data_IF_788329623575
#
_entry.id   IF_788329623575
#
_cell.length_a   1.000
_cell.length_b   1.000
_cell.length_c   1.000
_cell.angle_alpha   90.00
_cell.angle_beta   90.00
_cell.angle_gamma   90.00
#
_symmetry.space_group_name_H-M   'P 1'
#
loop_
_entity.id
_entity.type
_entity.pdbx_description
1 polymer ?
#
# COMPACT_ATOMS: atom_id res chain seq x y z
N UNK A 1 8.90 2.83 -7.66
CA UNK A 1 7.75 2.54 -7.24
C UNK A 1 7.61 1.19 -6.23
N UNK A 2 7.25 1.21 -5.03
CA UNK A 2 7.03 -0.34 -4.21
C UNK A 2 5.52 -0.51 -4.14
N UNK A 3 4.95 -1.65 -4.48
CA UNK A 3 3.63 -2.10 -4.45
C UNK A 3 3.46 -2.91 -3.11
N UNK A 4 2.20 -2.35 -2.48
CA UNK A 4 1.82 -3.35 -1.31
C UNK A 4 0.89 -4.61 -1.95
N UNK A 5 1.60 -5.60 -1.18
CA UNK A 5 0.38 -6.80 -1.42
C UNK A 5 -0.99 -6.55 0.03
N UNK A 6 -2.11 -6.07 -0.83
CA UNK A 6 -3.37 -5.58 0.17
C UNK A 6 -3.60 -6.71 0.47
N UNK A 7 -4.27 -8.24 -0.19
CA UNK A 7 -4.72 -9.28 0.14
C UNK A 7 -3.66 -10.11 1.57
N UNK A 8 -2.33 -9.96 0.71
CA UNK A 8 -1.66 -10.37 2.17
C UNK A 8 -1.93 -9.97 3.30
N UNK A 9 -1.67 -8.54 3.32
CA UNK A 9 -1.56 -7.56 4.61
C UNK A 9 -3.04 -7.09 5.25
N UNK A 10 -3.98 -7.80 4.71
CA UNK A 10 -5.64 -7.66 5.05
C UNK A 10 -5.37 -9.37 6.06
N UNK A 11 -5.09 -10.24 5.26
CA UNK A 11 -4.69 -11.77 6.32
C UNK A 11 -3.89 -11.76 7.27
N UNK A 12 -2.69 -11.12 7.42
CA UNK A 12 -1.58 -10.80 8.40
C UNK A 12 -2.22 -10.24 9.89
N UNK A 13 -3.16 -8.81 9.30
CA UNK A 13 -3.84 -7.85 10.53
C UNK A 13 -4.89 -8.67 10.63
N UNK A 14 -5.34 -9.44 9.75
CA UNK A 14 -7.01 -10.58 10.55
C UNK A 14 -6.66 -11.54 11.57
N UNK A 15 -5.52 -12.15 10.83
CA UNK A 15 -5.08 -13.11 12.11
C UNK A 15 -4.34 -12.90 13.15
N UNK A 16 -4.32 -11.50 13.14
CA UNK A 16 -3.44 -10.64 14.37
C UNK A 16 -4.36 -10.16 15.15
N UNK A 17 -5.16 -9.78 14.90
CA UNK A 17 -6.56 -8.83 15.26
C UNK A 17 -7.33 -10.79 15.84
N UNK A 18 -7.92 -11.31 15.29
CA UNK A 18 -8.63 -12.94 15.66
C UNK A 18 -8.15 -13.42 16.71
N UNK A 19 -6.52 -13.90 16.76
CA UNK A 19 -5.65 -14.05 17.79
C UNK A 19 -6.44 -13.08 19.05
N UNK A 20 -6.50 -12.21 19.38
CA UNK A 20 -5.96 -11.56 20.67
C UNK A 20 -7.77 -11.05 21.17
N UNK A 21 -8.36 -11.23 19.94
CA UNK A 21 -9.76 -11.36 19.96
C UNK A 21 -10.48 -12.72 20.55
N UNK A 22 -9.42 -14.08 20.11
CA UNK A 22 -9.56 -15.03 20.80
C UNK A 22 -9.53 -15.44 22.12
N UNK A 23 -7.96 -14.76 22.44
CA UNK A 23 -7.28 -14.71 23.90
C UNK A 23 -8.12 -13.62 24.90
N UNK A 24 -8.75 -12.79 24.55
CA UNK A 24 -10.23 -12.24 25.38
C UNK A 24 -11.41 -13.12 25.41
N UNK A 25 -12.03 -13.36 24.65
CA UNK A 25 -13.35 -13.94 24.31
C UNK A 25 -13.74 -15.16 24.40
N UNK A 26 -12.61 -15.70 24.12
CA UNK A 26 -12.35 -17.60 23.93
C UNK A 26 -13.42 -18.17 22.63
N UNK A 27 -13.33 -16.69 21.88
CA UNK A 27 -14.62 -16.94 20.14
C UNK A 27 -13.76 -16.59 19.35
N UNK A 28 -13.66 -16.74 17.83
CA UNK A 28 -13.11 -16.30 16.70
C UNK A 28 -13.77 -15.68 16.72
N UNK A 29 -13.36 -14.73 15.60
CA UNK A 29 -13.84 -13.63 15.34
C UNK A 29 -14.84 -13.68 13.75
N UNK A 30 -15.59 -13.25 13.39
CA UNK A 30 -16.46 -13.12 11.95
C UNK A 30 -15.75 -11.96 11.02
N UNK A 31 -14.99 -13.08 10.28
CA UNK A 31 -14.52 -12.15 8.76
C UNK A 31 -15.34 -10.64 8.81
N UNK A 32 -16.88 -11.01 8.34
CA UNK A 32 -17.47 -9.89 8.24
C UNK A 32 -18.14 -8.94 9.02
N UNK A 33 -17.77 -8.94 10.76
CA UNK A 33 -17.89 -8.62 11.92
C UNK A 33 -16.59 -7.39 11.82
N UNK A 34 -15.36 -7.68 10.95
CA UNK A 34 -14.34 -6.61 10.94
C UNK A 34 -14.44 -5.05 10.97
N UNK A 35 -13.79 -4.27 11.67
CA UNK A 35 -14.10 -2.58 11.62
C UNK A 35 -12.57 -2.20 10.51
N UNK A 36 -13.16 -1.89 8.92
CA UNK A 36 -12.09 -1.74 8.61
C UNK A 36 -11.39 -0.54 8.63
N UNK A 37 -11.97 0.79 9.73
CA UNK A 37 -11.21 1.68 10.25
C UNK A 37 -10.06 1.22 10.82
N UNK A 38 -10.06 -0.19 11.68
CA UNK A 38 -8.75 -1.14 12.45
C UNK A 38 -8.13 -1.65 11.32
N UNK A 39 -8.18 -2.27 10.06
CA UNK A 39 -6.70 -2.22 9.23
C UNK A 39 -6.29 -0.32 8.70
N UNK A 40 -7.34 0.46 8.55
CA UNK A 40 -6.48 1.62 8.04
C UNK A 40 -5.42 1.92 9.23
N UNK A 41 -5.80 1.87 10.17
CA UNK A 41 -4.55 1.93 11.34
C UNK A 41 -3.69 1.20 11.35
N UNK A 42 -3.62 -0.18 10.96
CA UNK A 42 -2.41 -1.13 10.76
C UNK A 42 -2.04 -0.50 9.55
N UNK A 43 -2.20 -0.31 8.70
CA UNK A 43 -1.99 -0.01 7.73
C UNK A 43 -0.46 1.30 7.48
N UNK A 44 -0.75 2.24 8.36
CA UNK A 44 -0.39 3.57 8.23
C UNK A 44 1.09 3.51 8.77
N UNK A 45 1.69 2.58 9.53
CA UNK A 45 3.03 2.53 10.08
C UNK A 45 3.73 1.74 9.12
N UNK A 46 2.94 0.98 8.40
CA UNK A 46 3.66 0.15 7.42
C UNK A 46 4.13 1.41 5.64
N UNK A 47 2.98 2.24 5.38
CA UNK A 47 3.18 3.39 4.68
C UNK A 47 4.31 4.12 5.09
N UNK A 48 4.20 4.29 6.40
CA UNK A 48 5.14 5.54 6.70
C UNK A 48 6.74 4.76 6.43
N UNK A 49 7.32 3.83 6.32
CA UNK A 49 8.22 2.99 6.14
C UNK A 49 8.54 2.63 4.51
N UNK A 50 7.25 2.26 4.09
CA UNK A 50 7.74 2.52 2.39
C UNK A 50 8.00 4.15 1.64
N UNK A 51 7.35 5.24 2.64
CA UNK A 51 7.43 6.85 2.38
C UNK A 51 9.08 7.01 2.87
N UNK A 52 9.71 6.25 3.96
CA UNK A 52 11.42 6.86 4.19
C UNK A 52 11.78 5.84 3.16
N UNK A 53 11.60 5.00 2.93
CA UNK A 53 12.40 4.13 1.46
C UNK A 53 12.58 4.93 0.32
N UNK A 54 11.04 5.19 0.01
CA UNK A 54 11.11 6.28 -0.98
C UNK A 54 11.35 8.05 -1.21
N UNK A 55 11.86 8.30 0.25
CA UNK A 55 12.86 9.33 0.34
C UNK A 55 14.34 8.83 0.30
N UNK A 56 14.77 8.08 1.00
CA UNK A 56 16.05 7.73 1.07
C UNK A 56 16.61 7.29 -0.90
N UNK A 57 15.68 6.57 -1.22
CA UNK A 57 15.64 6.38 -2.69
C UNK A 57 16.05 7.90 -3.56
N UNK A 58 14.98 8.98 -3.59
CA UNK A 58 14.99 9.75 -4.02
C UNK A 58 16.29 10.67 -3.64
N UNK A 59 16.70 11.07 -2.31
CA UNK A 59 17.38 11.73 -1.81
C UNK A 59 19.05 11.37 -2.85
N UNK A 60 19.18 9.87 -2.56
CA UNK A 60 20.61 9.25 -3.30
C UNK A 60 20.25 9.26 -4.69
N UNK A 61 19.47 9.50 -5.46
CA UNK A 61 18.91 10.24 -6.85
C UNK A 61 19.35 11.29 -6.75
N UNK A 62 18.68 12.70 -6.75
CA UNK A 62 19.82 13.92 -6.46
C UNK A 62 21.04 14.42 -5.77
N UNK A 63 21.88 13.40 -4.93
CA UNK A 63 23.12 13.36 -5.08
C UNK A 63 23.48 12.74 -5.95
N UNK A 64 23.27 11.69 -6.81
CA UNK A 64 23.80 11.30 -8.11
C UNK A 64 23.84 12.46 -9.34
N UNK A 65 22.84 13.17 -9.07
CA UNK A 65 22.61 14.09 -10.32
C UNK A 65 23.57 15.23 -9.86
N UNK A 66 23.49 15.51 -8.73
CA UNK A 66 24.26 17.22 -8.40
C UNK A 66 25.93 16.45 -8.34
N UNK A 67 26.48 15.22 -8.43
CA UNK A 67 27.79 15.09 -9.13
C UNK A 67 27.76 14.30 -10.24
N UNK A 68 26.84 14.84 -11.05
CA UNK A 68 26.77 14.37 -12.40
C UNK A 68 27.13 12.87 -12.96
N UNK A 69 26.67 11.83 -11.89
CA UNK A 69 26.59 10.34 -11.96
C UNK A 69 25.04 9.88 -12.50
N UNK A 70 23.85 10.86 -12.97
CA UNK A 70 22.91 10.56 -13.25
C UNK A 70 23.00 11.03 -15.11
N UNK A 71 22.97 9.88 -15.35
CA UNK A 71 23.07 10.48 -17.23
C UNK A 71 22.49 11.09 -17.64
N UNK A 72 21.06 10.38 -17.33
CA UNK A 72 19.41 10.53 -18.08
C UNK A 72 19.12 11.85 -17.33
N UNK A 73 19.68 12.49 -16.08
CA UNK A 73 18.93 13.93 -15.45
C UNK A 73 20.00 14.89 -15.56
N UNK A 74 21.09 14.57 -15.86
CA UNK A 74 21.94 15.62 -16.52
C UNK A 74 22.13 16.04 -17.79
N UNK A 75 21.60 15.14 -18.71
CA UNK A 75 21.21 14.98 -19.82
C UNK A 75 20.16 15.65 -20.56
N UNK A 76 19.53 16.07 -19.50
CA UNK A 76 18.26 17.01 -20.00
C UNK A 76 16.86 15.82 -20.22
N UNK A 77 16.90 14.72 -20.09
CA UNK A 77 16.39 13.55 -20.51
C UNK A 77 14.95 13.35 -19.48
N UNK A 78 15.53 13.46 -18.36
CA UNK A 78 14.45 13.57 -17.18
C UNK A 78 14.52 14.59 -15.97
N UNK A 79 13.80 14.98 -15.55
CA UNK A 79 13.56 15.86 -14.52
C UNK A 79 13.52 15.67 -12.98
N UNK A 80 14.50 14.84 -12.28
CA UNK A 80 14.05 14.27 -11.02
C UNK A 80 13.15 14.78 -10.04
N UNK A 81 12.81 15.89 -10.44
CA UNK A 81 11.85 16.66 -9.59
C UNK A 81 10.64 16.58 -9.65
N UNK A 82 9.93 16.47 -10.85
CA UNK A 82 8.97 16.18 -11.41
C UNK A 82 8.37 14.73 -11.13
N UNK A 83 9.20 13.60 -10.70
CA UNK A 83 9.22 12.35 -10.66
C UNK A 83 8.33 11.98 -9.23
N UNK A 84 7.38 11.48 -9.35
CA UNK A 84 6.55 10.88 -8.45
C UNK A 84 7.31 9.67 -7.87
N UNK A 85 7.27 8.95 -6.28
CA UNK A 85 7.06 8.31 -5.87
C UNK A 85 6.01 7.46 -5.80
N UNK A 86 5.94 6.77 -6.69
CA UNK A 86 4.75 6.01 -6.17
C UNK A 86 4.50 4.35 -5.62
N UNK A 87 3.27 4.38 -4.78
CA UNK A 87 2.53 3.43 -3.84
C UNK A 87 1.67 2.27 -4.95
N UNK A 88 2.58 1.25 -5.40
CA UNK A 88 1.36 0.64 -6.05
C UNK A 88 0.66 0.02 -5.06
N UNK A 89 -0.63 -0.52 -5.42
CA UNK A 89 -1.53 -0.85 -5.05
C UNK A 89 -2.23 -2.42 -5.27
N UNK A 90 -2.37 -3.31 -5.22
CA UNK A 90 -2.34 -4.62 -5.54
C UNK A 90 -3.35 -5.76 -4.86
N UNK A 91 -4.13 -6.90 -5.32
CA UNK A 91 -4.80 -7.53 -4.24
C UNK A 91 -6.07 -6.71 -3.71
N UNK A 92 -6.81 -6.00 -3.56
CA UNK A 92 -7.38 -5.34 -3.48
C UNK A 92 -9.19 -6.42 -3.51
N UNK A 93 -9.33 -6.90 -4.28
CA UNK A 93 -10.51 -7.93 -4.71
C UNK A 93 -10.12 -9.10 -3.99
N UNK A 94 -9.03 -9.67 -4.06
CA UNK A 94 -8.66 -11.14 -3.11
C UNK A 94 -8.79 -10.59 -1.51
N UNK A 95 -8.56 -9.74 -1.30
CA UNK A 95 -8.65 -9.05 0.08
C UNK A 95 -9.76 -9.30 0.50
N UNK A 96 -11.26 -8.25 -0.47
CA UNK A 96 -12.46 -8.39 -0.07
C UNK A 96 -12.82 -9.31 -0.18
N UNK A 97 -12.64 -10.16 -0.92
CA UNK A 97 -12.95 -12.29 -0.85
C UNK A 97 -12.45 -12.93 0.17
N UNK A 98 -11.43 -12.64 0.85
CA UNK A 98 -10.55 -12.95 1.95
C UNK A 98 -12.02 -12.91 2.98
N UNK A 99 -12.28 -11.26 2.93
CA UNK A 99 -13.19 -10.82 4.49
C UNK A 99 -14.39 -11.11 4.10
N UNK A 100 -14.83 -11.80 2.86
CA UNK A 100 -16.05 -12.51 2.67
C UNK A 100 -17.10 -11.55 1.93
N UNK A 101 -16.38 -10.27 1.71
CA UNK A 101 -16.90 -9.39 1.28
C UNK A 101 -17.47 -9.86 -0.79
N UNK A 102 -18.57 -9.21 -1.13
CA UNK A 102 -18.88 -9.61 -2.39
C UNK A 102 -18.10 -8.80 -3.43
N UNK A 103 -17.22 -8.73 -3.92
CA UNK A 103 -16.95 -7.75 -5.07
C UNK A 103 -17.45 -7.43 -5.84
N UNK A 104 -18.70 -6.64 -5.80
CA UNK A 104 -19.81 -5.78 -6.39
C UNK A 104 -20.21 -4.09 -6.30
N UNK A 105 -20.92 -3.63 -6.92
CA UNK A 105 -20.84 -2.40 -6.35
C UNK A 105 -22.07 -2.26 -5.17
N UNK A 106 -21.19 -2.70 -4.03
CA UNK A 106 -22.38 -2.97 -3.14
C UNK A 106 -21.63 -1.96 -1.57
N UNK A 107 -22.48 -1.64 -0.73
CA UNK A 107 -21.76 -0.47 -0.07
C UNK A 107 -20.65 -1.13 1.01
N UNK A 108 -20.57 -2.24 1.39
CA UNK A 108 -19.71 -2.93 2.45
C UNK A 108 -18.73 -2.69 0.95
N UNK A 109 -18.06 -3.47 0.31
CA UNK A 109 -16.96 -3.66 -0.43
C UNK A 109 -16.79 -2.02 -1.12
N UNK A 110 -17.34 -0.91 -1.20
CA UNK A 110 -17.43 0.22 -1.41
C UNK A 110 -16.37 1.01 -0.19
N UNK A 111 -17.23 0.56 0.96
CA UNK A 111 -16.46 0.92 2.41
C UNK A 111 -14.95 0.38 3.34
N UNK A 112 -15.11 -1.02 2.32
CA UNK A 112 -13.69 -1.24 2.22
C UNK A 112 -12.65 -0.50 1.53
N UNK A 113 -12.77 -0.43 0.10
CA UNK A 113 -12.30 0.46 -0.74
C UNK A 113 -12.02 2.15 -0.41
N UNK A 114 -12.70 2.46 0.07
CA UNK A 114 -12.47 3.65 0.74
C UNK A 114 -11.63 3.95 2.01
N UNK A 115 -12.01 3.06 3.00
CA UNK A 115 -10.41 3.28 3.99
C UNK A 115 -9.25 2.75 3.48
N UNK A 116 -9.23 1.84 2.56
CA UNK A 116 -8.21 1.27 2.12
C UNK A 116 -7.48 2.61 1.47
N UNK A 117 -7.90 2.75 0.30
CA UNK A 117 -7.92 4.04 -0.97
C UNK A 117 -7.15 5.50 0.03
N UNK A 118 -8.59 5.51 0.73
CA UNK A 118 -8.51 6.56 1.38
C UNK A 118 -7.88 7.07 2.41
N UNK A 119 -6.96 5.91 2.95
CA UNK A 119 -5.95 5.91 4.10
C UNK A 119 -4.66 6.38 3.33
N UNK A 120 -4.62 5.43 2.02
CA UNK A 120 -3.10 5.77 1.34
C UNK A 120 -2.90 7.48 0.61
N UNK A 121 -4.50 7.57 0.25
CA UNK A 121 -4.42 8.99 -0.40
C UNK A 121 -3.87 10.32 0.24
N UNK A 122 -4.17 9.97 2.10
CA UNK A 122 -4.29 10.51 2.82
C UNK A 122 -2.88 10.61 3.12
N UNK A 123 -2.26 10.04 3.65
CA UNK A 123 -0.69 9.21 3.56
C UNK A 123 0.23 10.28 2.78
N UNK A 124 -0.34 10.21 1.48
CA UNK A 124 0.18 10.41 0.38
C UNK A 124 0.57 12.46 0.35
N UNK A 125 -0.81 12.62 1.02
CA UNK A 125 -0.60 13.99 0.96
C UNK A 125 0.21 14.14 2.44
N UNK A 126 0.09 13.89 3.16
CA UNK A 126 1.21 14.00 4.43
C UNK A 126 2.67 14.07 4.38
N UNK A 127 2.65 13.12 3.67
CA UNK A 127 4.49 12.66 3.66
C UNK A 127 4.82 13.78 2.40
N UNK A 128 3.99 14.20 1.95
CA UNK A 128 4.40 14.85 0.49
C UNK A 128 5.23 16.25 0.56
N UNK A 129 6.52 16.45 0.26
CA UNK A 129 7.35 17.82 0.56
C UNK A 129 7.32 18.30 -0.71
N UNK A 130 6.46 19.32 -1.22
CA UNK A 130 6.72 20.23 -2.11
C UNK A 130 7.79 21.28 -1.81
N UNK A 131 8.93 20.65 -2.31
CA UNK A 131 9.87 21.83 -2.04
C UNK A 131 10.54 22.27 -3.18
N UNK A 132 10.56 23.49 -3.36
CA UNK A 132 10.72 23.74 -4.67
C UNK A 132 12.32 23.14 -5.28
N UNK A 133 12.90 22.98 -4.45
CA UNK A 133 14.33 22.80 -4.69
C UNK A 133 14.58 21.09 -5.02
N UNK A 134 14.45 20.07 -4.17
CA UNK A 134 13.77 18.67 -3.74
C UNK A 134 12.87 18.42 -3.25
N UNK A 135 12.05 18.57 -4.48
CA UNK A 135 10.26 18.27 -3.83
C UNK A 135 10.52 16.35 -3.63
N UNK A 136 9.47 15.95 -2.43
CA UNK A 136 8.94 14.73 -2.40
C UNK A 136 7.35 14.53 -2.56
N UNK A 137 7.30 13.85 -3.94
CA UNK A 137 5.97 14.20 -4.49
C UNK A 137 5.67 12.62 -4.14
N UNK A 138 4.84 12.20 -4.06
CA UNK A 138 3.61 10.64 -3.54
C UNK A 138 2.26 10.67 -4.32
N UNK A 139 2.03 9.40 -4.88
CA UNK A 139 1.07 9.42 -5.64
C UNK A 139 0.62 7.88 -5.59
N UNK A 140 -0.66 7.43 -5.38
CA UNK A 140 -0.58 5.88 -5.52
C UNK A 140 -1.09 5.05 -7.00
N UNK A 141 -1.12 4.07 -7.47
CA UNK A 141 -1.93 3.56 -8.46
C UNK A 141 -2.19 2.15 -9.05
N UNK A 142 -3.29 1.53 -8.84
CA UNK A 142 -3.44 0.32 -9.11
C UNK A 142 -2.48 -0.60 -9.89
N UNK A 143 -1.79 -1.76 -9.26
CA UNK A 143 -1.26 -1.89 -10.67
C UNK A 143 -1.27 -3.21 -11.17
N UNK A 144 -1.59 -3.53 -12.93
CA UNK A 144 -2.10 -4.78 -13.60
C UNK A 144 -0.83 -5.48 -13.11
N UNK A 145 -1.31 -6.47 -12.22
CA UNK A 145 -0.47 -7.84 -11.97
C UNK A 145 -1.32 -8.77 -12.46
N UNK A 146 -1.11 -9.71 -13.98
CA UNK A 146 -1.35 -10.51 -14.29
C UNK A 146 -0.99 -11.87 -13.75
N UNK A 147 0.59 -11.65 -13.30
CA UNK A 147 1.08 -13.09 -12.79
C UNK A 147 1.44 -12.98 -11.03
N UNK A 148 1.11 -11.97 -10.41
CA UNK A 148 0.36 -11.75 -9.08
C UNK A 148 -0.92 -12.23 -8.45
N UNK A 149 -1.99 -12.74 -9.47
CA UNK A 149 -2.82 -13.13 -9.00
C UNK A 149 -2.87 -14.57 -8.97
N UNK A 150 -1.80 -15.12 -10.09
CA UNK A 150 -1.29 -16.67 -9.72
C UNK A 150 -0.50 -17.03 -8.65
N UNK A 151 0.45 -15.79 -8.07
CA UNK A 151 0.99 -15.66 -6.96
C UNK A 151 0.37 -16.05 -5.58
N UNK A 152 -0.68 -15.06 -5.45
CA UNK A 152 -1.77 -14.92 -4.59
C UNK A 152 -2.36 -16.21 -4.35
N UNK A 153 -3.36 -16.80 -5.59
CA UNK A 153 -3.87 -18.04 -5.20
C UNK A 153 -2.86 -19.30 -4.90
N UNK A 154 -1.84 -19.08 -5.60
CA UNK A 154 -0.40 -20.21 -4.50
C UNK A 154 -0.18 -19.95 -3.59
N UNK A 155 0.03 -18.79 -2.63
CA UNK A 155 0.07 -18.60 -1.59
C UNK A 155 -1.21 -18.89 -0.51
N UNK A 156 -2.02 -18.38 -0.96
CA UNK A 156 -3.63 -18.76 0.19
C UNK A 156 -4.04 -20.07 -0.20
N UNK A 157 -3.44 -20.59 -1.12
CA UNK A 157 -3.34 -22.52 -1.41
C UNK A 157 -2.51 -23.04 -0.55
N UNK A 158 -1.16 -22.42 -0.31
CA UNK A 158 0.03 -23.35 0.75
C UNK A 158 -0.35 -22.99 2.28
N UNK A 159 -0.88 -21.74 2.61
CA UNK A 159 -1.04 -21.01 3.83
C UNK A 159 -2.77 -21.62 4.98
N UNK A 160 -3.08 -22.24 3.77
CA UNK A 160 -4.67 -22.72 4.13
C UNK A 160 -5.27 -24.46 4.99
#
# INVERSE_FOLDING_TARGET
>A
MITLNINRLVQDWFNDYDERYFETTGRHLDRLDVNFTSFAEYLKPILERVYKYHIAYKTMLYEWEARGMYASSNGGYINIKDLFSTIGINGLNEAAEFLGLEVSNNPAYIQFLQEVLGTIKEQNKIHSIPDKKRPFLFNSEVVPAEGLGVKNYNWDKNDG
#
